data_IF_200599574670
#
_entry.id   IF_200599574670
#
_cell.length_a   1.000
_cell.length_b   1.000
_cell.length_c   1.000
_cell.angle_alpha   90.00
_cell.angle_beta   90.00
_cell.angle_gamma   90.00
#
_symmetry.space_group_name_H-M   'P 1'
#
loop_
_entity.id
_entity.type
_entity.pdbx_description
1 polymer ?
#
# COMPACT_ATOMS: atom_id res chain seq x y z
N UNK A 1 20.99 17.53 29.45
CA UNK A 1 19.96 18.43 28.91
C UNK A 1 19.93 19.13 27.20
N UNK A 2 21.11 20.01 27.75
CA UNK A 2 21.69 20.54 26.22
C UNK A 2 21.82 19.44 24.94
N UNK A 3 22.20 18.67 25.13
CA UNK A 3 23.31 17.55 24.10
C UNK A 3 21.65 17.05 23.73
N UNK A 4 21.05 16.11 24.20
CA UNK A 4 19.88 15.81 24.23
C UNK A 4 19.14 16.73 23.40
N UNK A 5 18.44 17.63 24.00
CA UNK A 5 17.64 19.11 22.88
C UNK A 5 18.11 19.38 20.97
N UNK A 6 19.96 19.40 21.24
CA UNK A 6 20.35 19.63 20.18
C UNK A 6 20.25 18.36 19.56
N UNK A 7 20.29 17.10 19.73
CA UNK A 7 19.84 15.90 19.05
C UNK A 7 18.73 15.36 18.78
N UNK A 8 17.69 16.08 19.42
CA UNK A 8 16.25 15.67 19.05
C UNK A 8 15.62 17.10 17.43
N UNK A 9 16.89 17.71 18.15
CA UNK A 9 16.50 19.41 16.59
C UNK A 9 17.36 18.47 15.21
N UNK A 10 18.24 17.50 15.68
CA UNK A 10 19.34 17.07 14.47
C UNK A 10 18.70 16.35 13.91
N UNK A 11 17.40 15.63 14.08
CA UNK A 11 16.56 14.70 13.62
C UNK A 11 15.41 15.34 13.07
N UNK A 12 14.94 16.20 13.20
CA UNK A 12 13.58 16.97 12.54
C UNK A 12 14.60 17.35 11.22
N UNK A 13 15.93 17.82 11.38
CA UNK A 13 16.83 18.33 10.25
C UNK A 13 16.96 17.38 9.15
N UNK A 14 17.26 16.25 9.65
CA UNK A 14 17.34 15.02 8.68
C UNK A 14 15.81 14.73 8.19
N UNK A 15 15.15 14.23 9.18
CA UNK A 15 13.88 14.17 8.34
C UNK A 15 13.35 15.19 7.45
N UNK A 16 13.24 16.29 7.49
CA UNK A 16 13.39 17.40 6.54
C UNK A 16 13.91 17.50 5.43
N UNK A 17 15.12 17.18 5.42
CA UNK A 17 16.14 16.93 3.99
C UNK A 17 15.82 15.50 3.33
N UNK A 18 15.32 14.80 4.14
CA UNK A 18 15.39 13.14 3.34
C UNK A 18 13.78 13.24 2.55
N UNK A 19 13.09 13.73 2.82
CA UNK A 19 11.83 13.70 2.72
C UNK A 19 11.14 14.98 0.79
N UNK A 20 10.84 14.13 0.06
CA UNK A 20 10.15 14.85 -0.78
C UNK A 20 9.54 16.55 -0.47
N UNK A 21 9.81 17.35 -1.26
CA UNK A 21 9.08 19.32 -1.03
C UNK A 21 7.62 18.56 -0.56
N UNK A 22 7.23 18.12 -1.75
CA UNK A 22 5.18 17.76 -1.65
C UNK A 22 5.24 17.28 -0.04
N UNK A 23 5.83 17.16 0.52
CA UNK A 23 5.65 16.58 2.40
C UNK A 23 6.05 17.50 3.23
N UNK A 24 6.42 19.05 2.66
CA UNK A 24 6.98 19.86 3.86
C UNK A 24 5.69 20.51 4.30
N UNK A 25 4.63 20.65 3.53
CA UNK A 25 3.31 21.05 4.02
C UNK A 25 2.58 20.59 5.38
N UNK A 26 2.97 19.17 5.39
CA UNK A 26 2.22 18.24 6.25
C UNK A 26 3.34 17.87 7.53
N UNK A 27 4.70 18.52 7.33
CA UNK A 27 5.67 18.22 8.18
C UNK A 27 6.02 19.46 8.94
N UNK A 28 6.17 20.54 8.26
CA UNK A 28 6.54 21.77 8.73
C UNK A 28 5.50 22.33 10.15
N UNK A 29 4.63 21.93 10.39
CA UNK A 29 3.68 22.47 11.35
C UNK A 29 4.12 21.28 12.79
N UNK A 30 4.57 20.15 12.56
CA UNK A 30 5.00 19.32 13.52
C UNK A 30 6.07 19.49 14.68
N UNK A 31 6.21 19.35 16.17
CA UNK A 31 6.75 20.04 16.82
C UNK A 31 7.78 18.68 16.85
N UNK A 32 7.63 17.24 17.06
CA UNK A 32 8.68 16.15 16.95
C UNK A 32 8.54 15.16 15.99
N UNK A 33 9.55 14.59 15.96
CA UNK A 33 10.35 13.51 14.97
C UNK A 33 8.86 12.70 14.90
N UNK A 34 8.62 12.15 16.34
CA UNK A 34 7.42 11.08 16.03
C UNK A 34 6.10 11.91 15.40
N UNK A 35 5.80 13.05 15.42
CA UNK A 35 4.53 13.53 14.57
C UNK A 35 4.81 13.75 13.38
N UNK A 36 5.83 14.34 12.94
CA UNK A 36 6.48 14.38 11.56
C UNK A 36 6.56 12.79 10.86
N UNK A 37 7.04 12.04 11.08
CA UNK A 37 7.06 10.57 10.66
C UNK A 37 5.73 9.80 11.13
N UNK A 38 4.65 10.33 11.90
CA UNK A 38 3.12 9.81 11.66
C UNK A 38 2.56 10.66 10.74
N UNK A 39 2.62 11.79 10.35
CA UNK A 39 2.24 12.67 9.53
C UNK A 39 2.59 12.23 7.73
N UNK A 40 3.91 11.48 7.71
CA UNK A 40 4.67 11.05 6.44
C UNK A 40 3.88 10.05 6.27
N UNK A 41 3.90 9.33 7.56
CA UNK A 41 2.94 7.61 7.30
C UNK A 41 1.42 8.24 6.82
N UNK A 42 1.35 8.65 7.16
CA UNK A 42 -0.49 9.18 7.03
C UNK A 42 -0.58 9.34 5.05
N UNK A 43 0.53 9.91 4.65
CA UNK A 43 0.25 10.53 3.24
C UNK A 43 1.29 9.83 2.27
N UNK A 44 2.34 9.22 3.29
CA UNK A 44 3.48 8.95 2.35
C UNK A 44 2.87 6.99 1.86
N UNK A 45 2.26 6.07 3.41
CA UNK A 45 1.75 5.14 3.22
C UNK A 45 0.71 5.29 2.46
N UNK A 46 0.39 4.26 1.25
CA UNK A 46 -0.29 4.14 0.04
C UNK A 46 -1.82 4.13 0.93
N UNK A 47 -2.57 5.49 0.64
CA UNK A 47 -3.77 5.86 1.35
C UNK A 47 -4.42 4.25 1.21
N UNK A 48 -5.47 3.85 2.20
CA UNK A 48 -6.09 2.72 2.48
C UNK A 48 -6.74 3.03 0.83
N UNK A 49 -7.23 3.86 0.65
CA UNK A 49 -7.63 4.16 -0.63
C UNK A 49 -6.78 3.90 -2.09
N UNK A 50 -5.95 4.60 -2.23
CA UNK A 50 -5.35 4.36 -3.23
C UNK A 50 -4.26 3.02 -3.15
N UNK A 51 -4.46 2.14 -2.02
CA UNK A 51 -4.16 0.80 -2.04
C UNK A 51 -5.11 -0.26 -2.64
N UNK A 52 -6.46 0.56 -1.95
CA UNK A 52 -7.71 -0.35 -2.65
C UNK A 52 -7.41 -0.60 -3.91
N UNK A 53 -7.65 1.02 -4.52
CA UNK A 53 -7.35 0.92 -5.96
C UNK A 53 -6.63 0.42 -6.91
N UNK A 54 -5.32 0.04 -6.35
CA UNK A 54 -4.63 -0.63 -6.76
C UNK A 54 -4.42 -2.05 -6.62
N UNK A 55 -5.09 -2.73 -5.53
CA UNK A 55 -5.43 -3.89 -5.36
C UNK A 55 -6.98 -4.20 -6.46
N UNK A 56 -7.58 -3.48 -6.36
CA UNK A 56 -8.64 -3.80 -7.57
C UNK A 56 -8.45 -3.53 -8.78
N UNK A 57 -7.28 -2.62 -9.14
CA UNK A 57 -6.35 -2.66 -10.79
C UNK A 57 -5.85 -3.56 -11.01
N UNK A 58 -5.24 -4.63 -10.06
CA UNK A 58 -4.43 -5.61 -9.87
C UNK A 58 -5.41 -6.86 -10.33
N UNK A 59 -6.65 -6.89 -9.25
CA UNK A 59 -7.76 -8.10 -9.41
C UNK A 59 -8.71 -8.14 -10.42
N UNK A 60 -8.76 -6.95 -11.24
CA UNK A 60 -9.38 -6.87 -12.35
C UNK A 60 -8.75 -7.42 -13.86
N UNK A 61 -7.33 -7.14 -13.66
CA UNK A 61 -6.61 -7.81 -14.35
C UNK A 61 -6.74 -9.46 -14.39
N UNK A 62 -6.51 -9.93 -13.36
CA UNK A 62 -6.34 -11.43 -12.90
C UNK A 62 -7.50 -11.97 -13.25
N UNK A 63 -8.73 -11.62 -13.11
CA UNK A 63 -10.25 -12.04 -14.15
C UNK A 63 -9.80 -12.53 -15.19
N UNK A 64 -8.60 -12.09 -16.25
CA UNK A 64 -8.21 -12.27 -17.20
C UNK A 64 -7.35 -13.52 -17.47
N UNK A 65 -7.77 -15.03 -18.26
CA UNK A 65 -6.57 -15.57 -18.20
C UNK A 65 -5.31 -15.24 -19.08
N UNK A 66 -4.24 -15.18 -18.86
CA UNK A 66 -2.93 -14.66 -19.60
C UNK A 66 -3.34 -15.90 -20.54
N UNK A 67 -3.35 -15.12 -21.98
CA UNK A 67 -3.58 -16.23 -23.02
C UNK A 67 -1.62 -16.55 -23.80
N UNK A 68 -0.58 -16.25 -22.93
CA UNK A 68 0.78 -16.05 -23.42
C UNK A 68 1.32 -16.53 -22.40
N UNK A 69 1.46 -16.19 -20.99
CA UNK A 69 2.17 -16.55 -19.55
C UNK A 69 2.00 -17.64 -19.09
N UNK A 70 3.28 -17.74 -18.40
CA UNK A 70 3.26 -19.19 -17.90
C UNK A 70 2.02 -19.20 -16.13
N UNK A 71 1.55 -20.00 -16.74
CA UNK A 71 0.23 -20.47 -15.37
C UNK A 71 1.03 -19.96 -14.07
N UNK A 72 1.77 -20.79 -13.69
CA UNK A 72 2.21 -20.37 -12.29
C UNK A 72 2.26 -18.93 -11.71
N UNK A 73 2.97 -17.95 -12.45
CA UNK A 73 3.27 -16.57 -12.20
C UNK A 73 1.85 -15.86 -11.78
N UNK A 74 0.77 -16.10 -12.88
CA UNK A 74 -0.30 -15.88 -12.81
C UNK A 74 -1.20 -16.50 -11.35
N UNK A 75 -1.11 -17.62 -11.07
CA UNK A 75 -1.73 -18.67 -10.16
C UNK A 75 -0.79 -17.39 -8.23
N UNK A 76 0.39 -17.55 -8.96
CA UNK A 76 1.28 -16.79 -7.58
C UNK A 76 0.43 -15.04 -7.70
N UNK A 77 0.23 -14.54 -8.60
CA UNK A 77 -0.62 -13.34 -8.42
C UNK A 77 -1.69 -13.07 -7.63
N UNK A 78 -2.86 -14.45 -8.00
CA UNK A 78 -3.80 -15.02 -7.47
C UNK A 78 -3.68 -14.75 -5.88
N UNK A 79 -2.93 -15.71 -5.51
CA UNK A 79 -2.78 -15.97 -3.81
C UNK A 79 -2.26 -14.51 -3.00
N UNK A 80 -1.26 -14.05 -4.07
CA UNK A 80 -1.04 -12.47 -3.08
C UNK A 80 -2.08 -11.93 -3.08
N UNK A 81 -2.89 -11.71 -3.99
CA UNK A 81 -4.23 -10.51 -4.18
C UNK A 81 -5.12 -11.22 -3.31
N UNK A 82 -5.67 -12.49 -3.32
CA UNK A 82 -6.35 -13.17 -2.06
C UNK A 82 -6.10 -12.97 -0.70
N UNK A 83 -4.09 -12.71 -0.61
CA UNK A 83 -3.74 -12.04 1.00
C UNK A 83 -4.06 -10.93 1.13
N UNK A 84 -3.39 -9.88 0.50
CA UNK A 84 -3.77 -8.62 0.51
C UNK A 84 -5.53 -8.16 0.71
N UNK A 85 -6.25 -9.12 -0.04
CA UNK A 85 -7.85 -8.57 0.29
C UNK A 85 -8.60 -9.20 1.75
N UNK A 86 -7.83 -10.54 2.15
CA UNK A 86 -7.81 -10.90 3.19
C UNK A 86 -7.42 -9.98 4.76
N UNK A 87 -6.02 -9.12 4.47
CA UNK A 87 -5.16 -8.62 5.16
C UNK A 87 -5.98 -7.35 5.28
N UNK A 88 -6.57 -6.99 4.18
CA UNK A 88 -7.29 -5.52 4.28
C UNK A 88 -8.77 -5.17 4.93
N UNK A 89 -9.39 -6.96 4.55
CA UNK A 89 -10.74 -6.49 4.72
C UNK A 89 -12.00 -6.02 4.65
N UNK A 90 -11.76 -5.77 3.05
CA UNK A 90 -12.18 -5.00 1.81
C UNK A 90 -13.69 -5.54 1.73
N UNK A 91 -14.52 -5.10 2.24
CA UNK A 91 -16.18 -5.79 1.55
C UNK A 91 -16.48 -5.48 0.71
N UNK A 92 -15.83 -5.65 -0.53
CA UNK A 92 -16.14 -5.10 -1.97
C UNK A 92 -15.70 -6.33 -2.80
N UNK A 93 -15.14 -7.76 -1.64
CA UNK A 93 -14.53 -8.46 -2.41
C UNK A 93 -15.36 -9.91 -1.27
N UNK A 94 -16.53 -10.00 -1.28
CA UNK A 94 -17.09 -11.34 -0.04
C UNK A 94 -16.12 -12.30 -0.79
N UNK A 95 -15.39 -12.74 0.20
CA UNK A 95 -15.08 -13.83 0.22
C UNK A 95 -14.72 -15.58 -0.77
N UNK A 96 -15.91 -15.51 -0.62
CA UNK A 96 -16.53 -16.27 -2.09
C UNK A 96 -16.42 -16.07 -3.16
N UNK A 97 -16.78 -14.35 -3.34
CA UNK A 97 -16.64 -13.73 -4.93
C UNK A 97 -15.21 -13.87 -5.43
N UNK A 98 -14.11 -13.93 -4.58
CA UNK A 98 -12.83 -14.36 -5.12
C UNK A 98 -12.88 -15.94 -5.67
N UNK A 99 -13.46 -16.92 -5.07
CA UNK A 99 -13.02 -17.77 -5.37
C UNK A 99 -14.19 -18.49 -6.81
N UNK A 100 -15.62 -17.42 -7.00
CA UNK A 100 -15.99 -17.74 -8.41
C UNK A 100 -15.07 -17.09 -9.32
N UNK A 101 -14.51 -15.88 -8.93
CA UNK A 101 -14.40 -15.21 -10.03
C UNK A 101 -12.81 -15.95 -10.97
N UNK A 102 -11.94 -16.44 -9.80
CA UNK A 102 -11.40 -17.51 -9.86
C UNK A 102 -11.23 -18.57 -10.76
N UNK A 103 -12.72 -19.20 -10.72
CA UNK A 103 -13.27 -20.47 -11.34
C UNK A 103 -14.00 -20.08 -12.67
N UNK A 104 -14.04 -18.93 -12.52
CA UNK A 104 -14.73 -18.47 -14.15
C UNK A 104 -13.21 -17.94 -15.08
N UNK A 105 -12.63 -17.54 -14.17
CA UNK A 105 -10.98 -17.20 -15.05
C UNK A 105 -10.91 -18.40 -15.58
N UNK A 106 -10.75 -19.64 -14.99
CA UNK A 106 -9.82 -20.93 -15.23
C UNK A 106 -10.82 -21.56 -15.95
N UNK A 107 -12.11 -21.16 -16.58
CA UNK A 107 -13.03 -21.94 -16.98
C UNK A 107 -12.95 -21.64 -18.72
N UNK A 108 -11.92 -20.73 -19.09
CA UNK A 108 -11.70 -19.55 -20.16
C UNK A 108 -10.58 -20.34 -20.49
N UNK A 109 -9.74 -21.25 -20.02
CA UNK A 109 -8.22 -21.61 -20.02
C UNK A 109 -8.55 -23.06 -21.17
#
# INVERSE_FOLDING_TARGET
YRKQEAALLGILVEIQATISQSYYTYTIPCDTAYDMLVALKMRAAPSSRARELELQSRYAKLKKTPRSQAIEPWLQLWENTYTDFVRLRLPEVDRDRLIHDFLFAIRGV
#
